data_IF_627437439230
#
_entry.id   IF_627437439230
#
_cell.length_a   1.000
_cell.length_b   1.000
_cell.length_c   1.000
_cell.angle_alpha   90.00
_cell.angle_beta   90.00
_cell.angle_gamma   90.00
#
_symmetry.space_group_name_H-M   'P 1'
#
loop_
_entity.id
_entity.type
_entity.pdbx_description
1 polymer ?
#
# COMPACT_ATOMS: atom_id res chain seq x y z
N UNK A 1 47.74 -14.75 8.44
CA UNK A 1 45.91 -15.22 7.91
C UNK A 1 45.32 -14.20 7.95
N UNK A 2 45.00 -13.16 6.92
CA UNK A 2 45.10 -11.86 7.09
C UNK A 2 43.60 -11.62 6.59
N UNK A 3 42.93 -11.00 7.60
CA UNK A 3 41.02 -11.04 7.07
C UNK A 3 41.12 -9.59 5.76
N UNK A 4 40.70 -10.44 4.63
CA UNK A 4 40.38 -9.47 4.01
C UNK A 4 39.01 -8.98 4.18
N UNK A 5 39.15 -7.49 5.20
CA UNK A 5 37.81 -6.47 5.09
C UNK A 5 37.61 -6.58 3.62
N UNK A 6 36.84 -6.91 2.80
CA UNK A 6 35.89 -6.83 1.91
C UNK A 6 34.93 -5.31 1.87
N UNK A 7 35.75 -4.01 2.22
CA UNK A 7 35.25 -2.82 1.68
C UNK A 7 34.05 -2.79 0.94
N UNK A 8 33.01 -3.30 1.12
CA UNK A 8 31.53 -2.86 0.26
C UNK A 8 31.29 -1.37 0.34
N UNK A 9 32.27 -1.10 -0.83
CA UNK A 9 31.56 0.44 -1.04
C UNK A 9 30.90 0.12 -1.61
N UNK A 10 29.73 1.11 -1.10
CA UNK A 10 28.00 1.32 -1.08
C UNK A 10 28.02 2.27 -2.45
N UNK A 11 28.63 2.24 -3.58
CA UNK A 11 28.25 2.54 -4.95
C UNK A 11 27.12 1.48 -5.05
N UNK A 12 25.65 2.07 -5.19
CA UNK A 12 25.17 0.91 -6.53
C UNK A 12 25.97 0.50 -7.60
N UNK A 13 25.30 -0.66 -8.37
CA UNK A 13 25.47 -0.54 -9.42
C UNK A 13 24.80 0.16 -10.34
N UNK A 14 25.84 1.03 -10.66
CA UNK A 14 24.98 2.07 -11.73
C UNK A 14 24.44 1.35 -12.90
N UNK A 15 23.28 1.83 -12.99
CA UNK A 15 22.15 1.55 -13.25
C UNK A 15 22.47 1.32 -14.87
N UNK A 16 22.00 0.02 -15.81
CA UNK A 16 23.07 -0.23 -16.84
C UNK A 16 23.09 1.48 -17.63
N UNK A 17 24.15 1.47 -18.49
CA UNK A 17 24.60 2.80 -19.11
C UNK A 17 23.35 2.79 -19.57
N UNK A 18 22.50 4.26 -20.04
CA UNK A 18 21.24 4.84 -20.48
C UNK A 18 20.08 4.85 -20.16
N UNK A 19 19.73 4.47 -18.69
CA UNK A 19 18.59 4.90 -17.90
C UNK A 19 18.75 6.01 -17.03
N UNK A 20 17.75 6.71 -17.07
CA UNK A 20 17.62 7.94 -16.60
C UNK A 20 17.79 7.85 -14.79
N UNK A 21 19.19 8.91 -14.73
CA UNK A 21 19.76 8.82 -13.25
C UNK A 21 17.98 9.29 -12.33
N UNK A 22 18.26 8.29 -11.14
CA UNK A 22 16.90 8.30 -10.29
C UNK A 22 15.53 8.06 -11.10
N UNK A 23 15.63 7.04 -11.92
CA UNK A 23 14.10 6.68 -12.50
C UNK A 23 13.00 6.26 -11.36
N UNK A 24 13.75 5.48 -10.49
CA UNK A 24 12.71 4.55 -9.24
C UNK A 24 12.29 5.97 -8.53
N UNK A 25 12.74 7.06 -8.51
CA UNK A 25 12.03 8.51 -7.93
C UNK A 25 10.88 9.15 -9.04
N UNK A 26 11.03 8.80 -10.47
CA UNK A 26 10.09 9.44 -11.25
C UNK A 26 8.97 8.10 -10.93
N UNK A 27 9.31 7.12 -10.94
CA UNK A 27 8.04 6.08 -10.92
C UNK A 27 7.21 6.20 -9.53
N UNK A 28 8.41 6.74 -8.39
CA UNK A 28 7.88 6.37 -7.38
C UNK A 28 6.52 7.80 -7.05
N UNK A 29 6.91 8.62 -7.82
CA UNK A 29 6.15 10.43 -8.02
C UNK A 29 4.60 9.89 -8.26
N UNK A 30 5.15 9.55 -10.13
CA UNK A 30 3.84 8.53 -10.50
C UNK A 30 3.01 8.17 -10.03
N UNK A 31 3.74 7.42 -8.77
CA UNK A 31 2.61 6.22 -8.05
C UNK A 31 1.83 7.30 -7.27
N UNK A 32 2.26 8.14 -6.60
CA UNK A 32 2.16 8.84 -5.47
C UNK A 32 1.19 9.58 -5.93
N UNK A 33 1.30 10.47 -7.15
CA UNK A 33 0.33 11.19 -7.77
C UNK A 33 -0.89 10.93 -8.74
N UNK A 34 -0.59 9.54 -9.05
CA UNK A 34 -1.77 8.68 -9.42
C UNK A 34 -2.75 8.39 -8.30
N UNK A 35 -2.43 7.91 -7.24
CA UNK A 35 -2.96 7.53 -5.98
C UNK A 35 -3.54 8.97 -5.83
N UNK A 36 -3.41 9.95 -5.69
CA UNK A 36 -4.03 11.00 -5.03
C UNK A 36 -4.80 11.84 -6.13
N UNK A 37 -4.50 11.51 -7.45
CA UNK A 37 -5.83 12.01 -8.47
C UNK A 37 -6.66 11.00 -8.27
N UNK A 38 -6.69 9.78 -8.42
CA UNK A 38 -7.91 8.50 -8.10
C UNK A 38 -8.85 9.16 -6.84
N UNK A 39 -8.07 9.65 -5.97
CA UNK A 39 -8.73 9.46 -4.52
C UNK A 39 -9.55 10.79 -4.82
N UNK A 40 -8.79 12.04 -5.47
CA UNK A 40 -9.77 13.30 -5.50
C UNK A 40 -11.06 13.20 -6.47
N UNK A 41 -10.29 12.28 -7.53
CA UNK A 41 -11.64 12.12 -8.74
C UNK A 41 -13.19 11.63 -8.05
N UNK A 42 -12.34 9.96 -7.51
CA UNK A 42 -13.31 9.49 -6.74
C UNK A 42 -14.42 9.87 -5.63
N UNK A 43 -13.83 11.55 -4.83
CA UNK A 43 -14.35 12.17 -4.48
C UNK A 43 -14.93 13.55 -4.81
N UNK A 44 -14.76 13.52 -6.16
CA UNK A 44 -15.98 14.66 -6.87
C UNK A 44 -17.23 15.09 -6.82
N UNK A 45 -17.51 15.65 -6.76
CA UNK A 45 -19.38 16.44 -6.92
C UNK A 45 -20.13 15.62 -8.19
N UNK A 46 -19.41 16.17 -9.11
CA UNK A 46 -19.94 15.08 -10.73
C UNK A 46 -19.75 14.20 -10.40
N UNK A 47 -20.69 13.35 -11.24
CA UNK A 47 -20.84 11.87 -11.24
C UNK A 47 -19.89 11.27 -12.55
N UNK A 48 -19.53 12.03 -13.77
CA UNK A 48 -18.38 12.19 -14.90
C UNK A 48 -16.69 11.91 -14.29
N UNK A 49 -16.90 13.05 -13.32
CA UNK A 49 -15.70 12.98 -12.94
C UNK A 49 -15.46 11.68 -11.96
N UNK A 50 -16.43 11.18 -11.00
CA UNK A 50 -16.47 9.40 -10.50
C UNK A 50 -16.23 8.56 -11.26
N UNK A 51 -16.81 8.79 -12.25
CA UNK A 51 -16.07 7.80 -13.07
C UNK A 51 -15.08 7.82 -13.88
N UNK A 52 -14.27 9.14 -14.08
CA UNK A 52 -12.95 8.78 -14.56
C UNK A 52 -11.96 8.34 -13.46
N UNK A 53 -12.02 8.82 -12.35
CA UNK A 53 -11.57 8.10 -10.92
C UNK A 53 -11.61 6.87 -10.49
N UNK A 54 -13.20 6.31 -11.27
CA UNK A 54 -12.96 5.00 -11.25
C UNK A 54 -12.38 3.90 -11.83
N UNK A 55 -12.60 4.51 -13.73
CA UNK A 55 -11.70 3.77 -14.61
C UNK A 55 -10.37 3.85 -14.30
N UNK A 56 -9.56 4.52 -13.61
CA UNK A 56 -8.22 5.20 -13.60
C UNK A 56 -7.76 4.50 -12.43
N UNK A 57 -8.68 3.69 -11.63
CA UNK A 57 -8.17 2.50 -10.54
C UNK A 57 -8.63 1.36 -10.85
N UNK A 58 -9.43 1.14 -12.00
CA UNK A 58 -9.27 0.01 -12.89
C UNK A 58 -8.18 -0.18 -13.85
N UNK A 59 -7.65 1.03 -14.23
CA UNK A 59 -6.10 0.64 -14.92
C UNK A 59 -5.16 0.66 -13.77
N UNK A 60 -5.23 1.67 -12.88
CA UNK A 60 -4.18 0.96 -11.82
C UNK A 60 -4.20 -0.55 -11.34
N UNK A 61 -5.31 -1.28 -11.43
CA UNK A 61 -5.38 -3.00 -10.97
C UNK A 61 -4.91 -3.45 -12.77
N UNK A 62 -5.27 -2.98 -13.97
CA UNK A 62 -4.62 -3.70 -14.82
C UNK A 62 -3.12 -3.35 -14.67
N UNK A 63 -2.34 -2.37 -14.77
CA UNK A 63 -1.30 -2.04 -14.37
C UNK A 63 0.00 -2.27 -13.63
N UNK A 64 -1.30 -3.24 -12.31
CA UNK A 64 -0.23 -4.29 -11.53
C UNK A 64 -0.80 -5.64 -12.38
N UNK A 65 -1.75 -5.92 -12.79
CA UNK A 65 -1.33 -7.46 -14.00
C UNK A 65 0.00 -7.17 -14.80
N UNK A 66 0.10 -6.19 -15.72
CA UNK A 66 1.00 -5.46 -16.31
C UNK A 66 2.23 -5.78 -16.02
N UNK A 67 2.48 -4.98 -14.52
CA UNK A 67 3.67 -5.09 -13.67
C UNK A 67 4.00 -6.70 -13.49
N UNK A 68 3.18 -7.67 -13.25
CA UNK A 68 3.63 -8.90 -12.86
C UNK A 68 3.58 -9.74 -14.22
N UNK A 69 3.11 -9.18 -15.58
CA UNK A 69 3.99 -10.09 -16.69
C UNK A 69 5.17 -9.50 -16.95
N UNK A 70 5.75 -8.63 -16.60
CA UNK A 70 6.86 -7.65 -16.56
C UNK A 70 7.68 -8.70 -15.97
N UNK A 71 7.17 -8.63 -14.32
CA UNK A 71 8.02 -9.81 -13.75
C UNK A 71 8.25 -11.17 -13.24
N UNK A 72 7.37 -12.00 -14.65
CA UNK A 72 7.48 -13.38 -15.05
C UNK A 72 9.06 -13.22 -15.99
N UNK A 73 8.91 -12.13 -17.08
CA UNK A 73 9.82 -12.08 -17.34
C UNK A 73 11.18 -11.86 -17.21
N UNK A 74 11.21 -11.44 -15.71
CA UNK A 74 12.55 -11.39 -15.15
C UNK A 74 13.50 -12.58 -14.53
N UNK A 75 12.18 -13.65 -14.60
CA UNK A 75 13.41 -14.87 -13.63
C UNK A 75 13.12 -15.09 -12.19
N UNK A 76 12.92 -14.34 -11.72
CA UNK A 76 12.80 -14.15 -10.30
C UNK A 76 11.71 -14.83 -9.86
N UNK A 77 10.35 -14.82 -10.70
CA UNK A 77 9.80 -15.92 -10.00
C UNK A 77 9.83 -17.49 -9.89
N UNK A 78 10.61 -17.65 -11.55
CA UNK A 78 11.05 -19.29 -11.37
C UNK A 78 12.06 -19.57 -10.70
N UNK A 79 13.51 -18.57 -10.36
CA UNK A 79 14.72 -18.54 -9.26
C UNK A 79 14.40 -17.31 -8.52
N UNK A 80 13.71 -17.57 -7.47
CA UNK A 80 13.40 -16.84 -6.59
C UNK A 80 14.98 -16.37 -5.11
N UNK A 81 14.67 -15.65 -4.55
CA UNK A 81 16.05 -14.97 -3.40
C UNK A 81 15.68 -16.66 -2.63
N UNK A 82 16.90 -17.52 -2.08
CA UNK A 82 16.98 -18.80 -1.16
C UNK A 82 15.82 -17.96 0.13
N UNK A 83 15.30 -19.33 -0.11
CA UNK A 83 14.27 -19.06 1.56
C UNK A 83 14.09 -19.14 2.83
N UNK A 84 14.16 -18.23 3.56
CA UNK A 84 14.69 -18.32 4.79
C UNK A 84 13.81 -18.62 5.80
N UNK A 85 12.42 -19.01 5.24
CA UNK A 85 11.59 -19.71 6.17
C UNK A 85 10.48 -20.86 5.12
N UNK A 86 10.55 -21.58 6.02
CA UNK A 86 9.19 -22.35 4.97
C UNK A 86 8.10 -21.62 4.50
N UNK A 87 7.54 -20.84 5.18
CA UNK A 87 6.50 -19.97 4.24
C UNK A 87 6.71 -18.64 3.05
N UNK A 88 8.54 -18.94 2.97
CA UNK A 88 8.64 -18.08 1.47
C UNK A 88 8.20 -19.06 0.04
N UNK A 89 7.84 -20.43 0.29
CA UNK A 89 7.78 -20.93 -0.85
C UNK A 89 6.47 -20.89 -1.25
N UNK A 90 5.43 -19.87 -0.34
CA UNK A 90 4.05 -19.59 -1.06
C UNK A 90 4.42 -17.89 -1.58
N UNK A 91 5.38 -17.10 -1.55
CA UNK A 91 5.33 -15.53 -2.23
C UNK A 91 5.23 -15.20 -3.61
N UNK A 92 5.39 -16.65 -4.40
CA UNK A 92 4.86 -16.48 -6.10
C UNK A 92 3.59 -16.99 -6.13
N UNK A 93 2.55 -18.04 -5.14
CA UNK A 93 1.51 -17.84 -5.76
C UNK A 93 0.59 -16.65 -4.88
N UNK A 94 0.74 -16.15 -3.80
CA UNK A 94 0.48 -15.06 -3.66
C UNK A 94 0.38 -13.66 -4.74
N UNK A 95 1.77 -13.73 -4.98
CA UNK A 95 1.43 -12.82 -6.33
C UNK A 95 0.70 -13.04 -7.96
N UNK A 96 0.53 -14.49 -7.44
CA UNK A 96 -0.24 -14.83 -8.83
C UNK A 96 -1.47 -14.44 -8.54
N UNK A 97 -2.34 -14.89 -7.02
CA UNK A 97 -3.47 -14.83 -6.48
C UNK A 97 -3.77 -12.84 -6.71
N UNK A 98 -2.53 -12.14 -6.19
CA UNK A 98 -3.11 -10.57 -6.54
C UNK A 98 -3.13 -10.14 -7.76
N UNK A 99 -2.35 -11.15 -8.97
CA UNK A 99 -2.78 -10.32 -10.27
C UNK A 99 -4.21 -11.05 -10.52
N UNK A 100 -4.48 -12.06 -10.25
CA UNK A 100 -6.31 -12.54 -10.43
C UNK A 100 -7.15 -11.42 -9.77
N UNK A 101 -6.75 -11.32 -8.28
CA UNK A 101 -7.70 -10.39 -7.79
C UNK A 101 -7.76 -9.09 -8.34
N UNK A 102 -6.39 -8.51 -8.90
CA UNK A 102 -6.52 -7.14 -9.61
C UNK A 102 -7.52 -7.30 -10.69
N UNK A 103 -7.14 -8.05 -11.70
CA UNK A 103 -7.43 -8.67 -12.58
C UNK A 103 -9.09 -8.14 -13.21
N UNK A 104 -9.76 -9.28 -11.76
CA UNK A 104 -11.11 -9.02 -11.56
C UNK A 104 -11.85 -7.56 -11.34
N UNK A 105 -10.74 -7.20 -10.15
CA UNK A 105 -11.36 -5.59 -9.72
C UNK A 105 -11.32 -4.54 -10.55
N UNK A 106 -9.95 -5.10 -11.54
CA UNK A 106 -10.38 -4.10 -12.51
C UNK A 106 -11.45 -4.26 -13.49
N UNK A 107 -12.04 -5.58 -14.16
CA UNK A 107 -12.83 -5.47 -14.75
C UNK A 107 -14.45 -4.60 -14.17
N UNK A 108 -14.66 -5.21 -12.52
CA UNK A 108 -15.60 -4.97 -11.88
C UNK A 108 -15.75 -3.27 -11.91
N UNK A 109 -14.43 -2.48 -11.27
CA UNK A 109 -14.04 -0.92 -11.86
C UNK A 109 -14.60 -0.65 -13.00
N UNK A 110 -14.37 -1.02 -14.19
CA UNK A 110 -15.20 -0.58 -15.61
C UNK A 110 -16.22 -0.54 -15.51
N UNK A 111 -16.96 -1.71 -15.01
CA UNK A 111 -18.83 -1.80 -14.85
C UNK A 111 -18.96 -1.03 -13.66
N UNK A 112 -18.69 -0.37 -12.75
CA UNK A 112 -18.93 0.50 -12.10
C UNK A 112 -18.74 2.02 -12.48
N UNK A 113 -17.94 2.02 -13.33
CA UNK A 113 -17.63 3.45 -13.27
C UNK A 113 -18.89 3.41 -14.72
N UNK A 114 -18.89 2.55 -15.91
CA UNK A 114 -20.01 2.57 -16.87
C UNK A 114 -21.40 3.13 -16.28
N UNK A 115 -21.53 2.25 -15.05
CA UNK A 115 -22.70 2.74 -14.10
C UNK A 115 -22.49 3.97 -13.78
N UNK A 116 -21.73 4.47 -13.20
CA UNK A 116 -21.97 6.54 -12.57
C UNK A 116 -22.23 7.29 -13.56
N UNK A 117 -21.29 6.75 -14.92
CA UNK A 117 -21.82 7.77 -16.37
C UNK A 117 -23.09 7.55 -16.35
N UNK A 118 -23.79 6.62 -16.75
CA UNK A 118 -25.56 5.85 -16.92
C UNK A 118 -26.12 6.87 -15.68
N UNK A 119 -25.99 6.53 -14.28
CA UNK A 119 -26.99 6.77 -13.34
C UNK A 119 -26.41 7.39 -12.56
N UNK A 120 -25.39 7.91 -12.80
CA UNK A 120 -24.64 8.53 -11.50
C UNK A 120 -25.85 9.91 -10.73
N UNK A 121 -25.78 10.31 -9.90
CA UNK A 121 -26.52 12.21 -9.06
C UNK A 121 -24.97 12.72 -8.59
N UNK A 122 -24.92 14.21 -8.91
CA UNK A 122 -24.27 15.25 -8.28
C UNK A 122 -25.16 14.52 -6.40
N UNK A 123 -23.36 14.48 -5.98
CA UNK A 123 -23.21 14.23 -4.61
C UNK A 123 -22.86 15.99 -4.11
N UNK A 124 -23.40 16.26 -2.77
CA UNK A 124 -22.83 17.00 -2.07
C UNK A 124 -21.91 16.42 -1.09
N UNK A 125 -20.78 16.74 -0.99
CA UNK A 125 -19.63 16.76 -0.19
C UNK A 125 -18.73 17.83 0.29
N UNK A 126 -19.29 18.12 1.50
CA UNK A 126 -18.66 18.89 2.49
C UNK A 126 -16.93 18.60 2.67
N UNK A 127 -16.56 19.53 2.44
CA UNK A 127 -14.80 19.83 2.89
C UNK A 127 -14.93 18.76 4.39
N UNK A 128 -15.20 19.61 5.30
CA UNK A 128 -15.50 18.93 6.82
C UNK A 128 -16.11 17.59 6.92
N UNK A 129 -15.99 17.54 8.13
CA UNK A 129 -16.48 15.91 9.01
C UNK A 129 -18.17 15.96 9.44
N UNK A 130 -18.89 15.76 9.34
CA UNK A 130 -20.20 15.96 9.82
C UNK A 130 -20.55 14.82 11.34
N UNK A 131 -21.61 15.11 11.68
CA UNK A 131 -21.76 14.15 12.37
C UNK A 131 -22.27 12.68 11.93
N UNK A 132 -22.13 12.41 11.09
CA UNK A 132 -23.04 10.92 10.20
C UNK A 132 -22.14 10.76 8.79
N UNK A 133 -21.59 11.69 8.37
CA UNK A 133 -20.67 11.25 7.10
C UNK A 133 -19.23 11.72 7.13
N UNK A 134 -18.57 11.33 6.70
CA UNK A 134 -16.92 11.96 6.44
C UNK A 134 -17.20 12.92 5.36
N UNK A 135 -16.10 13.84 5.72
CA UNK A 135 -15.83 15.04 4.62
C UNK A 135 -15.44 14.23 3.50
N UNK A 136 -14.82 14.91 2.52
CA UNK A 136 -13.77 15.46 1.47
C UNK A 136 -12.79 14.86 1.54
N UNK A 137 -12.59 16.01 2.37
CA UNK A 137 -10.53 15.91 3.11
C UNK A 137 -10.63 14.78 3.99
N UNK A 138 -11.06 13.43 4.85
CA UNK A 138 -10.66 12.53 5.29
C UNK A 138 -11.24 11.48 4.04
N UNK A 139 -11.91 11.55 2.96
CA UNK A 139 -12.42 10.58 1.75
C UNK A 139 -10.69 10.71 1.14
N UNK A 140 -10.39 11.95 0.69
CA UNK A 140 -8.73 11.98 0.09
C UNK A 140 -7.95 11.42 0.59
N UNK A 141 -7.58 11.46 1.82
CA UNK A 141 -6.42 11.06 2.85
C UNK A 141 -6.63 9.35 2.78
N UNK A 142 -7.87 8.92 3.01
CA UNK A 142 -8.52 7.56 3.59
C UNK A 142 -8.00 6.82 2.49
N UNK A 143 -8.52 7.51 0.84
CA UNK A 143 -8.31 6.63 -0.76
C UNK A 143 -7.04 6.76 -0.92
N UNK A 144 -6.31 7.92 -0.64
CA UNK A 144 -5.01 7.84 -1.24
C UNK A 144 -3.56 7.23 -0.46
N UNK A 145 -4.33 7.07 0.84
CA UNK A 145 -3.37 5.60 1.97
C UNK A 145 -4.10 4.58 1.65
N UNK A 146 -5.24 4.49 1.48
CA UNK A 146 -5.45 2.84 0.84
C UNK A 146 -4.79 2.43 -0.75
N UNK A 147 -5.09 3.50 -1.35
CA UNK A 147 -4.43 2.99 -2.68
C UNK A 147 -3.18 2.57 -2.62
N UNK A 148 -1.93 3.54 -1.85
CA UNK A 148 -0.69 3.26 -1.85
C UNK A 148 -0.34 1.91 -0.62
N UNK A 149 -1.11 1.53 0.20
CA UNK A 149 -1.19 0.71 0.99
C UNK A 149 -1.41 -1.23 0.85
N UNK A 150 -2.28 -0.59 -0.37
CA UNK A 150 -3.24 -2.29 -1.53
C UNK A 150 -1.30 -2.58 -2.31
N UNK A 151 -1.46 -1.04 -3.04
CA UNK A 151 0.29 -1.26 -3.60
C UNK A 151 1.39 -1.56 -2.94
N UNK A 152 1.73 -1.49 -1.76
CA UNK A 152 2.51 -2.11 -1.18
C UNK A 152 2.62 -3.11 -0.82
N UNK A 153 1.56 -3.93 -0.56
CA UNK A 153 1.78 -5.54 -0.71
C UNK A 153 2.06 -6.33 -1.60
N UNK A 154 1.92 -6.51 -3.07
CA UNK A 154 2.72 -6.67 -3.93
C UNK A 154 4.02 -6.70 -4.01
N UNK A 155 4.25 -5.16 -4.09
CA UNK A 155 5.85 -4.68 -3.99
C UNK A 155 6.73 -5.07 -2.80
N UNK A 156 6.48 -5.35 -1.98
CA UNK A 156 6.66 -5.78 -0.62
C UNK A 156 7.38 -7.65 -0.34
N UNK A 157 6.21 -8.04 -1.05
CA UNK A 157 6.45 -9.92 -1.23
C UNK A 157 7.12 -9.90 -2.56
N UNK A 158 7.49 -8.98 -3.35
CA UNK A 158 8.38 -9.41 -4.62
C UNK A 158 9.53 -8.50 -4.93
N UNK A 159 10.02 -7.23 -3.58
CA UNK A 159 11.28 -6.74 -3.16
C UNK A 159 12.14 -8.07 -2.72
N UNK A 160 11.10 -9.13 -1.27
CA UNK A 160 11.90 -10.32 -0.60
C UNK A 160 12.27 -11.01 -1.59
N UNK A 161 12.10 -11.18 -2.18
CA UNK A 161 11.95 -12.53 -3.49
C UNK A 161 13.21 -11.90 -4.73
N UNK A 162 13.64 -10.92 -4.83
CA UNK A 162 14.58 -10.35 -5.33
C UNK A 162 15.98 -11.07 -5.30
N UNK A 163 16.54 -11.79 -6.21
CA UNK A 163 18.25 -12.28 -5.31
C UNK A 163 19.54 -11.43 -5.35
N UNK A 164 20.15 -11.13 -4.52
CA UNK A 164 21.48 -10.20 -4.28
C UNK A 164 21.59 -9.65 -6.14
N UNK A 165 21.99 -10.16 -6.64
CA UNK A 165 22.67 -9.76 -7.97
C UNK A 165 21.77 -9.69 -8.99
N UNK A 166 20.66 -9.40 -8.96
CA UNK A 166 19.99 -8.93 -9.86
C UNK A 166 20.14 -7.44 -10.00
N UNK A 167 20.16 -6.63 -11.01
CA UNK A 167 21.02 -5.00 -11.40
C UNK A 167 19.61 -4.65 -10.80
N UNK A 168 18.12 -4.39 -11.15
CA UNK A 168 17.02 -3.94 -10.67
C UNK A 168 16.88 -3.78 -9.16
N UNK A 169 17.22 -4.53 -7.99
CA UNK A 169 17.16 -5.09 -6.52
C UNK A 169 16.96 -3.50 -6.17
N UNK A 170 18.31 -2.97 -6.53
CA UNK A 170 18.29 -1.58 -5.45
C UNK A 170 17.51 -0.43 -5.47
N UNK A 171 17.37 -0.46 -7.14
CA UNK A 171 16.06 1.01 -7.64
C UNK A 171 14.83 0.16 -6.77
N UNK A 172 14.19 -1.16 -7.09
CA UNK A 172 13.08 -1.34 -6.59
C UNK A 172 12.75 -1.33 -5.32
N UNK A 173 13.83 -1.64 -4.23
CA UNK A 173 13.94 -1.35 -2.97
C UNK A 173 13.97 -0.36 -2.43
N UNK A 174 14.43 1.04 -3.26
CA UNK A 174 14.22 1.95 -2.87
C UNK A 174 13.37 2.90 -2.80
N UNK A 175 12.55 2.18 -4.37
CA UNK A 175 10.71 2.72 -4.69
C UNK A 175 9.98 1.99 -3.71
N UNK A 176 10.25 0.86 -3.29
CA UNK A 176 9.09 0.38 -2.04
C UNK A 176 9.11 1.05 -0.53
N UNK A 177 10.98 1.33 -0.04
CA UNK A 177 11.17 1.92 1.00
C UNK A 177 10.42 3.59 1.00
N UNK A 178 10.66 4.24 -0.29
CA UNK A 178 10.32 5.67 -0.24
C UNK A 178 8.63 5.87 0.00
N UNK A 179 7.98 4.36 -0.72
CA UNK A 179 6.62 4.65 -0.67
C UNK A 179 5.70 4.56 1.03
N UNK A 180 6.87 3.70 1.44
CA UNK A 180 6.93 2.93 2.91
C UNK A 180 6.48 4.45 4.30
N UNK A 181 7.53 5.22 3.51
CA UNK A 181 7.72 6.61 4.35
C UNK A 181 6.88 7.85 3.82
N UNK A 182 6.37 7.52 2.80
CA UNK A 182 5.55 8.57 2.30
C UNK A 182 3.59 8.26 2.85
N UNK A 183 3.80 7.08 3.05
CA UNK A 183 2.04 6.18 3.63
C UNK A 183 2.78 6.39 5.43
N UNK A 184 3.94 6.02 6.03
CA UNK A 184 3.76 6.74 7.43
C UNK A 184 3.20 8.36 7.62
N UNK A 185 4.26 9.46 6.66
CA UNK A 185 3.62 10.66 6.83
C UNK A 185 2.41 10.77 6.61
N UNK A 186 1.72 10.04 5.62
CA UNK A 186 0.25 10.22 5.29
C UNK A 186 -0.65 9.67 6.47
N UNK A 187 -0.38 8.48 7.25
CA UNK A 187 -0.85 7.83 8.28
C UNK A 187 -0.88 9.15 9.78
N UNK A 188 0.26 9.69 9.69
CA UNK A 188 0.19 10.25 10.81
C UNK A 188 -0.34 11.68 10.72
N UNK A 189 -0.02 12.35 9.45
CA UNK A 189 -1.36 13.50 9.24
C UNK A 189 -2.67 13.15 9.44
N UNK A 190 -2.88 12.16 8.80
CA UNK A 190 -4.30 11.13 9.12
C UNK A 190 -4.81 11.01 10.06
N UNK A 191 -4.34 11.11 11.39
CA UNK A 191 -4.44 10.81 12.61
C UNK A 191 -4.89 12.51 12.95
N UNK A 192 -3.25 13.12 13.08
CA UNK A 192 -3.68 14.30 13.24
C UNK A 192 -4.85 15.03 12.99
N UNK A 193 -5.23 14.63 11.58
CA UNK A 193 -6.67 14.76 11.18
C UNK A 193 -8.18 14.48 11.53
N UNK A 194 -8.05 13.50 12.09
CA UNK A 194 -8.91 12.25 12.53
C UNK A 194 -8.95 12.57 14.28
N UNK A 195 -7.79 13.57 14.80
CA UNK A 195 -8.06 14.16 16.15
C UNK A 195 -8.82 15.12 16.17
N UNK A 196 -8.26 16.33 15.10
CA UNK A 196 -9.03 17.38 15.30
C UNK A 196 -10.15 17.81 14.64
N UNK A 197 -10.51 16.31 13.70
CA UNK A 197 -11.79 16.46 13.00
C UNK A 197 -13.27 15.75 13.96
N UNK A 198 -14.32 16.25 13.89
CA UNK A 198 -15.65 15.71 13.74
C UNK A 198 -15.43 14.02 13.58
N UNK A 199 -15.83 13.10 14.43
CA UNK A 199 -15.74 11.99 14.22
C UNK A 199 -17.00 11.59 14.00
N UNK A 200 -17.43 11.17 12.51
CA UNK A 200 -18.89 10.59 12.70
C UNK A 200 -19.06 9.16 13.15
N UNK A 201 -20.37 9.15 13.60
CA UNK A 201 -20.80 8.30 14.80
C UNK A 201 -20.62 6.94 13.82
N UNK A 202 -20.73 5.50 14.62
CA UNK A 202 -20.82 4.08 13.91
C UNK A 202 -22.47 3.98 13.75
N UNK A 203 -22.71 3.14 12.91
CA UNK A 203 -23.87 2.67 11.88
C UNK A 203 -24.66 2.44 13.41
N UNK A 204 -25.55 2.77 13.25
CA UNK A 204 -26.44 2.32 14.53
C UNK A 204 -26.92 0.94 14.29
N UNK A 205 -27.38 0.96 13.19
CA UNK A 205 -27.49 -1.08 13.12
C UNK A 205 -26.51 -2.16 12.88
N UNK A 206 -25.31 -1.58 13.17
CA UNK A 206 -24.38 -2.31 13.75
C UNK A 206 -24.72 -3.10 15.47
N UNK A 207 -24.69 -4.45 15.36
CA UNK A 207 -24.75 -4.95 16.52
C UNK A 207 -23.62 -4.67 17.78
N UNK A 208 -23.31 -4.41 19.01
CA UNK A 208 -22.23 -3.98 19.83
C UNK A 208 -21.14 -4.86 19.64
N UNK A 209 -21.13 -6.51 19.46
CA UNK A 209 -20.14 -6.94 19.13
C UNK A 209 -19.30 -6.34 17.61
N UNK A 210 -20.43 -6.55 16.69
CA UNK A 210 -20.15 -5.78 14.99
C UNK A 210 -18.83 -4.36 15.37
N UNK A 211 -19.42 -3.64 16.27
CA UNK A 211 -19.36 -2.64 16.79
C UNK A 211 -17.96 -2.48 17.51
N UNK A 212 -17.79 -3.18 18.14
CA UNK A 212 -16.43 -3.52 18.91
C UNK A 212 -15.40 -4.09 18.05
N UNK A 213 -15.43 -4.86 17.08
CA UNK A 213 -14.68 -5.50 16.12
C UNK A 213 -14.33 -4.91 15.11
N UNK A 214 -15.36 -3.66 14.60
CA UNK A 214 -15.05 -2.41 13.33
C UNK A 214 -14.27 -1.30 14.59
N UNK A 215 -13.98 -1.45 15.45
CA UNK A 215 -12.97 -0.69 16.06
C UNK A 215 -11.73 -0.69 16.51
N UNK A 216 -11.77 -2.09 17.14
CA UNK A 216 -10.76 -3.01 17.44
C UNK A 216 -9.78 -3.14 15.88
N UNK A 217 -10.64 -3.71 14.80
CA UNK A 217 -9.78 -3.35 13.06
C UNK A 217 -9.21 -2.11 12.75
N UNK A 218 -10.40 -1.25 13.44
CA UNK A 218 -9.26 0.38 12.55
C UNK A 218 -8.03 0.76 13.49
N UNK A 219 -8.13 0.27 15.00
CA UNK A 219 -7.39 1.07 15.68
C UNK A 219 -5.92 -0.36 15.26
N UNK A 220 -6.01 -1.61 15.38
CA UNK A 220 -5.01 -2.56 14.61
C UNK A 220 -4.60 -2.39 13.32
N UNK A 221 -5.37 -1.50 12.35
CA UNK A 221 -4.63 -1.32 11.13
C UNK A 221 -3.98 -0.10 11.39
N UNK A 222 -4.31 0.92 12.35
CA UNK A 222 -3.40 2.20 12.56
C UNK A 222 -2.03 1.96 13.04
N UNK A 223 -1.90 0.86 14.02
CA UNK A 223 -0.73 0.39 14.52
C UNK A 223 -0.21 -0.61 13.41
N UNK A 224 -0.61 -0.94 12.47
CA UNK A 224 0.27 -1.93 11.90
C UNK A 224 0.97 -0.69 10.75
N UNK A 225 0.23 -0.18 10.01
CA UNK A 225 0.66 0.86 8.91
C UNK A 225 1.79 2.18 9.40
N UNK A 226 1.69 1.73 11.13
CA UNK A 226 2.89 2.15 11.18
C UNK A 226 4.05 1.48 11.64
N UNK A 227 3.55 0.38 12.52
CA UNK A 227 4.95 -0.25 12.60
C UNK A 227 5.53 -0.93 11.76
N UNK A 228 4.63 -1.42 10.72
CA UNK A 228 5.60 -1.69 8.95
C UNK A 228 6.54 -0.92 8.87
N UNK A 229 6.20 0.38 8.30
CA UNK A 229 7.45 0.87 7.95
C UNK A 229 8.81 1.32 9.50
N UNK A 230 8.09 1.28 10.16
CA UNK A 230 8.96 1.53 11.09
C UNK A 230 9.79 0.84 11.40
N UNK A 231 9.57 -0.47 11.75
CA UNK A 231 10.05 -1.90 11.41
C UNK A 231 10.96 -2.18 10.31
N UNK A 232 10.54 -1.95 9.25
CA UNK A 232 11.38 -2.04 7.92
C UNK A 232 12.59 -1.14 8.08
N UNK A 233 12.40 0.32 8.89
CA UNK A 233 13.56 1.25 9.03
C UNK A 233 14.82 0.94 9.89
N UNK A 234 14.04 0.13 10.94
CA UNK A 234 14.99 -0.38 12.20
C UNK A 234 15.77 -1.70 11.34
N UNK A 235 15.00 -2.45 10.59
CA UNK A 235 15.98 -3.36 10.39
C UNK A 235 17.08 -3.16 8.76
N UNK A 236 16.58 -2.28 8.49
CA UNK A 236 17.28 -2.07 7.01
C UNK A 236 18.60 -1.01 8.06
N UNK A 237 18.69 -0.04 8.82
CA UNK A 237 19.46 0.04 9.72
C UNK A 237 20.32 -0.52 10.79
N UNK A 238 20.00 -1.72 11.03
CA UNK A 238 20.67 -2.70 11.57
C UNK A 238 21.73 -3.50 10.94
N UNK A 239 21.05 -3.48 9.03
CA UNK A 239 21.82 -4.02 7.94
C UNK A 239 22.84 -3.11 7.45
N UNK A 240 22.97 -2.23 8.28
CA UNK A 240 24.33 -0.50 7.82
C UNK A 240 23.28 -0.31 6.47
N UNK A 241 22.53 -0.46 5.40
CA UNK A 241 22.47 0.31 4.56
C UNK A 241 21.53 1.65 4.96
N UNK A 242 22.07 2.60 4.18
CA UNK A 242 21.24 4.05 3.62
C UNK A 242 19.83 3.49 3.10
N UNK A 243 18.61 4.14 3.50
CA UNK A 243 17.45 4.18 3.14
C UNK A 243 17.43 6.04 2.32
N UNK A 244 16.54 6.14 1.60
CA UNK A 244 16.35 7.20 0.34
C UNK A 244 14.97 7.77 0.24
N UNK A 245 14.42 8.42 0.70
CA UNK A 245 12.97 9.42 0.25
C UNK A 245 13.38 9.97 -1.04
N UNK A 246 13.13 9.87 -2.06
CA UNK A 246 13.54 10.42 -3.35
C UNK A 246 15.31 10.68 -3.45
N UNK A 247 15.33 12.14 -3.35
CA UNK A 247 17.18 12.35 -3.15
C UNK A 247 17.44 12.64 -1.74
N UNK A 248 16.50 12.39 -0.62
CA UNK A 248 16.83 12.50 0.71
C UNK A 248 17.65 11.46 0.99
N UNK A 249 18.78 11.05 1.41
CA UNK A 249 19.67 10.18 2.21
C UNK A 249 19.23 10.34 3.89
N UNK A 250 19.05 9.13 4.62
CA UNK A 250 18.54 8.64 5.82
C UNK A 250 20.19 7.82 6.14
N UNK A 251 20.69 8.05 6.54
CA UNK A 251 21.33 7.16 6.91
C UNK A 251 21.31 5.99 7.93
N UNK A 252 21.91 4.88 8.20
CA UNK A 252 21.31 4.35 9.09
C UNK A 252 21.40 4.99 10.78
N UNK A 253 20.41 4.80 11.28
CA UNK A 253 20.70 5.28 13.03
C UNK A 253 21.25 4.40 13.94
N UNK A 254 21.16 3.04 13.66
CA UNK A 254 21.69 1.75 14.09
C UNK A 254 22.75 1.34 14.14
N UNK A 255 23.59 0.69 15.21
CA UNK A 255 24.65 0.32 14.80
C UNK A 255 24.55 -0.92 14.10
N UNK A 256 25.27 -1.07 13.05
CA UNK A 256 25.37 -2.26 12.38
C UNK A 256 25.27 -3.77 13.15
N UNK A 257 24.38 -4.47 12.59
CA UNK A 257 24.46 -5.79 13.87
C UNK A 257 23.46 -7.36 13.17
N UNK A 258 23.34 -8.07 13.41
CA UNK A 258 22.87 -9.06 13.27
C UNK A 258 21.58 -9.23 13.80
N UNK A 259 20.58 -8.11 14.67
CA UNK A 259 19.63 -7.99 15.23
C UNK A 259 18.45 -7.43 13.68
N UNK A 260 18.99 -7.38 12.57
CA UNK A 260 18.34 -7.02 11.41
C UNK A 260 17.72 -8.33 10.94
N UNK A 261 18.15 -9.53 11.33
CA UNK A 261 17.48 -10.97 11.32
C UNK A 261 16.36 -11.03 11.97
N UNK A 262 15.86 -10.18 13.30
CA UNK A 262 14.96 -10.45 14.12
C UNK A 262 13.97 -9.71 13.41
N UNK A 263 14.46 -8.44 12.96
CA UNK A 263 13.49 -7.03 12.52
C UNK A 263 12.96 -7.28 11.37
N UNK A 264 13.66 -8.29 10.60
CA UNK A 264 12.78 -8.70 9.27
C UNK A 264 12.46 -9.80 9.58
N UNK A 265 12.20 -10.49 11.03
CA UNK A 265 10.99 -11.24 10.94
C UNK A 265 9.75 -10.97 11.39
N UNK A 266 10.14 -9.58 11.99
CA UNK A 266 8.86 -8.59 12.02
C UNK A 266 8.32 -8.08 11.27
N UNK A 267 8.86 -7.41 10.08
CA UNK A 267 8.73 -6.58 9.05
C UNK A 267 8.11 -7.75 7.95
N UNK A 268 8.33 -8.60 7.50
CA UNK A 268 8.47 -9.89 6.22
C UNK A 268 7.21 -10.30 6.65
N UNK A 269 7.73 -10.90 8.47
CA UNK A 269 6.85 -12.35 8.37
C UNK A 269 5.43 -11.84 9.37
N UNK A 270 5.45 -11.57 10.55
CA UNK A 270 4.72 -11.28 11.71
C UNK A 270 3.70 -10.11 11.76
N UNK A 271 4.59 -8.84 11.35
CA UNK A 271 3.21 -7.93 10.82
C UNK A 271 2.55 -7.61 9.44
N UNK A 272 3.45 -8.69 8.72
CA UNK A 272 2.94 -8.64 7.29
C UNK A 272 1.37 -9.41 7.17
N UNK A 273 1.59 -10.86 7.78
CA UNK A 273 0.61 -11.25 7.92
C UNK A 273 -0.61 -11.20 8.39
N UNK A 274 -0.06 -10.10 9.89
CA UNK A 274 -1.58 -9.48 10.29
C UNK A 274 -1.92 -8.42 9.77
N UNK A 275 -1.26 -7.79 8.73
CA UNK A 275 -1.65 -6.78 7.60
C UNK A 275 -2.62 -7.39 6.89
N UNK A 276 -2.33 -8.85 6.23
CA UNK A 276 -3.37 -9.32 5.77
C UNK A 276 -4.81 -9.97 6.21
N UNK A 277 -4.50 -10.37 7.24
CA UNK A 277 -5.87 -10.87 8.16
C UNK A 277 -6.31 -9.72 8.44
N UNK A 278 -5.74 -8.61 9.17
CA UNK A 278 -6.82 -7.35 9.89
C UNK A 278 -7.08 -6.59 8.37
N UNK A 279 -6.23 -6.30 6.68
CA UNK A 279 -7.18 -5.55 5.85
C UNK A 279 -8.40 -6.51 5.25
N UNK A 280 -8.07 -7.94 5.39
CA UNK A 280 -9.23 -8.57 5.05
C UNK A 280 -9.88 -8.45 5.71
N UNK A 281 -10.34 -8.51 7.25
CA UNK A 281 -11.04 -8.29 7.92
C UNK A 281 -12.04 -6.88 7.88
N UNK A 282 -10.99 -5.88 7.15
CA UNK A 282 -11.88 -4.43 6.76
C UNK A 282 -12.11 -4.34 5.81
N UNK A 283 -12.02 -4.97 4.76
CA UNK A 283 -12.68 -5.53 3.30
C UNK A 283 -13.74 -6.22 3.17
N UNK A 284 -13.75 -7.34 3.73
CA UNK A 284 -14.93 -7.98 4.22
C UNK A 284 -15.83 -7.91 4.60
N UNK A 285 -15.57 -7.35 5.73
CA UNK A 285 -16.52 -6.59 6.91
C UNK A 285 -17.39 -6.07 6.43
N UNK A 286 -17.37 -4.53 5.73
CA UNK A 286 -17.36 -3.56 4.48
C UNK A 286 -18.03 -4.27 3.67
N UNK A 287 -17.76 -5.72 2.88
CA UNK A 287 -18.45 -5.95 1.63
C UNK A 287 -19.56 -6.74 2.47
N UNK A 288 -19.42 -7.65 3.32
CA UNK A 288 -20.79 -8.33 4.31
C UNK A 288 -21.95 -7.02 4.49
N UNK A 289 -20.86 -6.21 4.94
CA UNK A 289 -22.56 -5.16 5.49
C UNK A 289 -23.14 -4.39 4.58
N UNK A 290 -22.62 -4.10 3.29
CA UNK A 290 -23.15 -3.37 1.92
C UNK A 290 -23.97 -4.73 1.20
N UNK A 291 -23.33 -6.07 0.89
CA UNK A 291 -23.81 -6.87 -0.01
C UNK A 291 -24.89 -7.93 0.99
N UNK A 292 -24.37 -8.71 1.86
CA UNK A 292 -25.41 -9.30 2.90
C UNK A 292 -26.42 -8.66 4.20
N UNK A 293 -25.67 -8.04 4.58
CA UNK A 293 -26.50 -7.40 5.44
C UNK A 293 -27.60 -6.30 5.01
N UNK A 294 -27.24 -5.69 3.65
CA UNK A 294 -27.71 -4.81 3.14
C UNK A 294 -27.83 -3.31 4.23
N UNK A 295 -27.08 -2.92 4.91
CA UNK A 295 -26.23 -1.85 5.91
C UNK A 295 -25.58 -0.68 4.36
N UNK A 296 -26.64 0.01 3.34
CA UNK A 296 -25.64 0.60 2.79
C UNK A 296 -24.35 1.90 2.86
N UNK A 297 -24.85 2.54 4.58
CA UNK A 297 -24.59 3.32 4.90
C UNK A 297 -22.68 2.88 5.16
N UNK A 298 -22.16 2.02 5.68
CA UNK A 298 -20.76 1.39 6.25
C UNK A 298 -19.90 1.84 4.77
N UNK A 299 -19.99 1.64 3.64
CA UNK A 299 -19.47 1.69 2.58
C UNK A 299 -19.78 3.44 1.83
N UNK A 300 -21.40 3.71 1.97
CA UNK A 300 -21.75 4.88 1.38
C UNK A 300 -20.74 5.79 1.83
N UNK A 301 -20.57 6.05 3.68
CA UNK A 301 -19.62 7.21 4.41
C UNK A 301 -18.62 7.32 3.56
N UNK A 302 -17.91 6.91 2.39
CA UNK A 302 -16.34 6.58 2.31
C UNK A 302 -16.94 6.75 0.76
N UNK A 303 -17.49 6.32 0.24
CA UNK A 303 -17.58 6.54 -1.39
C UNK A 303 -18.87 7.57 -1.63
N UNK A 304 -19.77 7.30 -0.87
CA UNK A 304 -20.65 8.32 -1.42
C UNK A 304 -21.43 9.73 -0.50
#
# INVERSE_FOLDING_TARGET
>A
MTLLIVQATAVSPSTPDGWLPHFESVITLAIIMTAFLIAWLLNHAKPKARALGTSLSALACFGIVAWFGAVLGTGVIQNPKEFQVPMDAWKPALLWMQMIVAFCSGLFLLIVANRQLNHGSVLDLPSKNEASRYGRVSRIFHWTTAILFIFMIPTGIFASMIPENVWFRTEYSVMHKTIGFILLGLVIIRLIWNHRSTRPTLDHSLKPKERKLAHSVHILMYILMIAVPVTGYVMTSFHGYASYIFTLKLEPFLPKSDAYIIWGLFHKYLLQYLVYIILGAHVLGALKHHFIDKHADAIKRMVS
#
